data_IF_558710689006
#
_entry.id   IF_558710689006
#
_cell.length_a   1.000
_cell.length_b   1.000
_cell.length_c   1.000
_cell.angle_alpha   90.00
_cell.angle_beta   90.00
_cell.angle_gamma   90.00
#
_symmetry.space_group_name_H-M   'P 1'
#
loop_
_entity.id
_entity.type
_entity.pdbx_description
1 polymer ?
#
# COMPACT_ATOMS: atom_id res chain seq x y z
N UNK A 1 41.20 -3.85 12.37
CA UNK A 1 41.01 -5.13 13.16
C UNK A 1 41.16 -5.79 11.73
N UNK A 2 42.48 -6.73 11.77
CA UNK A 2 42.06 -7.75 10.89
C UNK A 2 41.94 -9.14 11.02
N UNK A 3 40.62 -9.37 10.74
CA UNK A 3 39.96 -10.41 11.14
C UNK A 3 41.28 -11.85 10.25
N UNK A 4 41.72 -13.04 11.16
CA UNK A 4 42.63 -13.80 10.55
C UNK A 4 42.05 -14.40 9.19
N UNK A 5 42.73 -14.98 8.72
CA UNK A 5 42.21 -15.80 7.80
C UNK A 5 41.82 -17.22 7.65
N UNK A 6 42.69 -17.23 8.89
CA UNK A 6 42.03 -18.53 10.09
C UNK A 6 40.47 -18.91 10.59
N UNK A 7 39.93 -18.10 10.95
CA UNK A 7 38.95 -17.25 11.65
C UNK A 7 37.69 -16.58 10.36
N UNK A 8 38.14 -16.56 9.52
CA UNK A 8 37.14 -16.60 7.93
C UNK A 8 36.88 -18.14 7.66
N UNK A 9 38.09 -19.07 7.42
CA UNK A 9 37.42 -20.42 6.98
C UNK A 9 36.73 -20.91 8.34
N UNK A 10 37.42 -20.94 9.78
CA UNK A 10 36.06 -21.35 10.42
C UNK A 10 35.02 -20.77 10.18
N UNK A 11 34.58 -19.10 10.34
CA UNK A 11 32.92 -18.90 10.25
C UNK A 11 32.63 -19.68 8.72
N UNK A 12 33.38 -19.63 7.85
CA UNK A 12 32.67 -20.34 6.54
C UNK A 12 32.13 -21.45 6.83
N UNK A 13 33.12 -22.60 7.47
CA UNK A 13 32.58 -24.00 7.72
C UNK A 13 31.23 -24.11 8.59
N UNK A 14 31.16 -23.05 9.47
CA UNK A 14 29.97 -22.82 10.66
C UNK A 14 28.83 -22.50 8.84
N UNK A 15 28.75 -21.67 8.86
CA UNK A 15 27.88 -21.07 7.50
C UNK A 15 27.54 -22.15 6.64
N UNK A 16 28.73 -23.14 6.10
CA UNK A 16 27.96 -24.20 5.59
C UNK A 16 27.70 -25.17 5.92
N UNK A 17 27.62 -25.17 7.27
CA UNK A 17 27.00 -26.47 7.99
C UNK A 17 25.12 -25.71 8.37
N UNK A 18 25.34 -24.24 8.63
CA UNK A 18 24.04 -24.03 8.68
C UNK A 18 23.22 -24.19 7.35
N UNK A 19 24.01 -23.99 6.06
CA UNK A 19 22.90 -24.14 4.83
C UNK A 19 22.78 -25.19 4.88
N UNK A 20 23.61 -26.55 4.93
CA UNK A 20 23.28 -28.05 4.73
C UNK A 20 22.31 -28.36 5.95
N UNK A 21 22.20 -27.94 6.61
CA UNK A 21 20.97 -27.90 7.92
C UNK A 21 19.64 -27.54 7.26
N UNK A 22 19.79 -26.25 7.47
CA UNK A 22 18.34 -25.53 6.12
C UNK A 22 17.80 -26.08 5.36
N UNK A 23 19.01 -26.65 3.87
CA UNK A 23 18.90 -27.39 3.00
C UNK A 23 18.18 -28.67 3.13
N UNK A 24 18.41 -29.82 4.43
CA UNK A 24 18.18 -31.24 4.92
C UNK A 24 16.73 -30.52 5.27
N UNK A 25 16.54 -29.69 6.17
CA UNK A 25 15.48 -29.35 6.64
C UNK A 25 14.28 -29.09 5.81
N UNK A 26 14.50 -28.31 4.72
CA UNK A 26 14.03 -28.06 3.55
C UNK A 26 13.36 -28.82 2.75
N UNK A 27 14.24 -30.18 2.51
CA UNK A 27 14.32 -31.42 1.89
C UNK A 27 12.95 -32.56 2.90
N UNK A 28 13.18 -32.69 3.92
CA UNK A 28 12.39 -33.24 4.72
C UNK A 28 11.22 -32.93 4.86
N UNK A 29 10.97 -31.43 5.13
CA UNK A 29 9.53 -30.97 4.78
C UNK A 29 8.72 -30.78 3.80
N UNK A 30 9.80 -30.77 2.29
CA UNK A 30 8.60 -31.44 1.20
C UNK A 30 8.84 -32.87 1.24
N UNK A 31 9.22 -33.62 1.45
CA UNK A 31 9.33 -34.84 1.82
C UNK A 31 8.15 -35.50 2.76
N UNK A 32 8.22 -35.02 4.00
CA UNK A 32 6.70 -34.78 4.19
C UNK A 32 5.58 -34.68 4.10
N UNK A 33 6.02 -32.67 3.16
CA UNK A 33 4.30 -33.05 1.92
C UNK A 33 4.13 -34.13 1.16
N UNK A 34 5.07 -34.28 0.23
CA UNK A 34 4.92 -35.40 -0.72
C UNK A 34 4.79 -36.27 -0.03
N UNK A 35 4.87 -37.12 1.02
CA UNK A 35 4.51 -38.33 1.86
C UNK A 35 3.39 -38.17 2.60
N UNK A 36 2.67 -37.13 2.99
CA UNK A 36 1.10 -36.71 3.38
C UNK A 36 0.18 -36.89 1.79
N UNK A 37 0.75 -35.95 0.75
CA UNK A 37 -0.15 -35.66 -0.74
C UNK A 37 -0.02 -37.24 -0.80
N UNK A 38 1.13 -38.15 -0.90
CA UNK A 38 0.86 -39.37 -1.35
C UNK A 38 -0.16 -41.04 -0.75
N UNK A 39 -0.04 -40.28 0.71
CA UNK A 39 -0.76 -41.22 1.68
C UNK A 39 -2.52 -40.47 2.05
N UNK A 40 -2.56 -39.38 1.69
CA UNK A 40 -4.27 -39.47 1.20
C UNK A 40 -5.05 -39.95 0.35
N UNK A 41 -5.32 -41.14 0.97
CA UNK A 41 -6.27 -42.06 0.53
C UNK A 41 -7.74 -41.67 0.52
N UNK A 42 -8.60 -42.17 -0.59
CA UNK A 42 -10.18 -41.84 -0.74
C UNK A 42 -10.60 -40.49 -0.29
N UNK A 43 -11.13 -40.32 0.91
CA UNK A 43 -11.96 -39.16 1.54
C UNK A 43 -11.30 -37.36 1.34
N UNK A 44 -10.07 -37.40 1.24
CA UNK A 44 -9.05 -36.27 1.38
C UNK A 44 -8.62 -36.22 0.63
N UNK A 45 -8.74 -36.34 -0.87
CA UNK A 45 -8.50 -35.85 -1.96
C UNK A 45 -10.13 -35.32 -2.54
N UNK A 46 -10.81 -35.11 -1.62
CA UNK A 46 -12.05 -34.08 -1.50
C UNK A 46 -12.13 -33.02 -1.14
N UNK A 47 -11.48 -32.66 -0.41
CA UNK A 47 -11.07 -31.49 0.39
C UNK A 47 -10.19 -30.69 -0.74
N UNK A 48 -10.97 -29.42 -1.62
CA UNK A 48 -10.14 -29.13 -2.40
C UNK A 48 -9.18 -28.17 -1.68
N UNK A 49 -8.14 -27.49 -1.83
CA UNK A 49 -7.04 -26.98 -1.53
C UNK A 49 -7.68 -25.56 -1.54
N UNK A 50 -9.07 -24.88 -0.90
CA UNK A 50 -9.82 -23.87 -1.09
C UNK A 50 -9.19 -23.30 -0.16
N UNK A 51 -8.00 -23.73 0.78
CA UNK A 51 -7.46 -22.65 1.82
C UNK A 51 -5.88 -22.34 1.46
N UNK A 52 -6.03 -21.38 0.12
CA UNK A 52 -4.44 -20.47 0.86
C UNK A 52 -4.72 -18.80 0.42
N UNK A 53 -5.39 -18.32 -0.54
CA UNK A 53 -5.57 -16.93 -0.19
C UNK A 53 -6.74 -17.03 0.82
N UNK A 54 -7.65 -17.43 1.33
CA UNK A 54 -8.77 -16.76 2.18
C UNK A 54 -8.10 -17.07 4.07
N UNK A 55 -7.62 -18.19 3.69
CA UNK A 55 -6.77 -18.71 4.78
C UNK A 55 -5.96 -17.36 5.55
N UNK A 56 -4.66 -17.62 4.44
CA UNK A 56 -3.94 -16.52 4.48
C UNK A 56 -4.22 -15.19 4.83
N UNK A 57 -5.30 -14.86 3.88
CA UNK A 57 -5.99 -13.48 4.62
C UNK A 57 -5.91 -13.78 6.31
N UNK A 58 -7.02 -14.70 6.33
CA UNK A 58 -7.39 -14.98 7.91
C UNK A 58 -5.98 -14.71 8.93
N UNK A 59 -5.29 -15.84 8.24
CA UNK A 59 -3.91 -15.77 9.03
C UNK A 59 -3.28 -14.63 9.41
N UNK A 60 -3.39 -13.55 8.25
CA UNK A 60 -2.55 -12.33 8.15
C UNK A 60 -3.63 -11.19 8.98
N UNK A 61 -5.17 -11.58 9.52
CA UNK A 61 -6.28 -10.54 9.68
C UNK A 61 -6.36 -10.91 11.10
N UNK A 62 -5.70 -11.96 11.60
CA UNK A 62 -5.96 -12.55 13.22
C UNK A 62 -6.16 -11.13 14.11
N UNK A 63 -6.75 -10.25 14.83
CA UNK A 63 -7.02 -9.84 15.70
C UNK A 63 -6.92 -8.07 15.20
N UNK A 64 -7.28 -6.78 16.23
CA UNK A 64 -7.83 -5.85 15.50
C UNK A 64 -6.99 -5.15 14.13
N UNK A 65 -7.75 -5.05 13.02
CA UNK A 65 -7.10 -4.84 11.93
C UNK A 65 -8.05 -3.63 11.13
N UNK A 66 -7.03 -2.23 11.11
CA UNK A 66 -7.51 -1.58 10.16
C UNK A 66 -8.65 -1.55 8.89
N UNK A 67 -9.64 -0.91 8.19
CA UNK A 67 -9.80 -1.30 6.82
C UNK A 67 -9.18 -1.32 5.79
N UNK A 68 -8.12 -0.03 6.19
CA UNK A 68 -6.97 -0.27 4.73
C UNK A 68 -6.07 -1.26 5.24
N UNK A 69 -5.44 -1.62 6.39
CA UNK A 69 -4.90 -3.10 6.15
C UNK A 69 -5.46 -3.96 5.72
N UNK A 70 -6.65 -4.16 5.46
CA UNK A 70 -7.33 -5.30 5.52
C UNK A 70 -7.23 -5.93 4.11
N UNK A 71 -8.05 -4.32 3.32
CA UNK A 71 -7.79 -4.26 1.67
C UNK A 71 -6.75 -4.24 0.62
N UNK A 72 -5.50 -4.08 1.49
CA UNK A 72 -4.35 -3.55 1.47
C UNK A 72 -3.48 -5.33 0.95
N UNK A 73 -4.06 -6.07 2.20
CA UNK A 73 -3.78 -7.28 2.74
C UNK A 73 -4.96 -8.00 1.02
N UNK A 74 -5.55 -8.02 1.08
CA UNK A 74 -6.48 -8.24 0.27
C UNK A 74 -5.78 -8.37 -1.17
N UNK A 75 -5.66 -7.25 -2.16
CA UNK A 75 -5.49 -6.73 -3.16
C UNK A 75 -4.01 -7.49 -3.28
N UNK A 76 -3.20 -7.67 -2.31
CA UNK A 76 -1.68 -8.20 -2.32
C UNK A 76 -1.76 -9.70 -2.84
N UNK A 77 -2.87 -10.18 -2.13
CA UNK A 77 -3.18 -12.00 -2.37
C UNK A 77 -3.60 -11.85 -3.34
N UNK A 78 -4.63 -11.12 -3.80
CA UNK A 78 -5.30 -11.30 -5.27
C UNK A 78 -4.20 -10.77 -6.48
N UNK A 79 -3.42 -10.15 -6.34
CA UNK A 79 -1.98 -9.92 -7.37
C UNK A 79 -1.30 -10.68 -7.26
N UNK A 80 -0.87 -11.60 -5.94
CA UNK A 80 0.51 -12.79 -6.23
C UNK A 80 -0.44 -13.58 -7.01
N UNK A 81 -1.72 -13.56 -6.46
CA UNK A 81 -2.17 -15.41 -7.52
C UNK A 81 -2.29 -15.00 -8.98
N UNK A 82 -2.93 -13.65 -8.93
CA UNK A 82 -2.89 -13.13 -10.74
C UNK A 82 -1.60 -13.53 -11.17
N UNK A 83 -0.48 -13.18 -10.45
CA UNK A 83 0.95 -12.76 -11.03
C UNK A 83 1.69 -14.46 -11.30
N UNK A 84 1.18 -15.41 -10.31
CA UNK A 84 1.08 -17.03 -10.26
C UNK A 84 0.74 -17.71 -11.27
N UNK A 85 -0.41 -17.03 -11.13
CA UNK A 85 -1.50 -17.58 -12.51
C UNK A 85 -0.66 -17.05 -13.94
N UNK A 86 -0.51 -15.92 -13.81
CA UNK A 86 0.47 -15.78 -15.44
C UNK A 86 1.82 -16.59 -15.68
N UNK A 87 2.54 -16.73 -14.77
CA UNK A 87 3.70 -17.73 -14.68
C UNK A 87 3.54 -18.99 -15.19
N UNK A 88 2.50 -19.56 -14.48
CA UNK A 88 1.68 -20.56 -14.42
C UNK A 88 1.07 -21.11 -16.02
N UNK A 89 0.72 -19.69 -16.80
CA UNK A 89 0.27 -19.95 -18.16
C UNK A 89 1.80 -19.93 -18.58
N UNK A 90 2.35 -19.60 -18.80
CA UNK A 90 3.96 -19.00 -19.62
C UNK A 90 5.13 -20.31 -19.72
N UNK A 91 4.59 -21.03 -18.24
CA UNK A 91 5.50 -22.40 -18.05
C UNK A 91 4.00 -23.54 -18.69
N UNK A 92 3.37 -23.37 -19.20
CA UNK A 92 2.43 -24.40 -20.03
C UNK A 92 2.60 -23.56 -21.99
N UNK A 93 2.97 -22.73 -21.94
CA UNK A 93 3.35 -22.65 -23.18
C UNK A 93 4.38 -22.89 -24.11
N UNK A 94 6.01 -23.57 -23.01
CA UNK A 94 6.75 -24.11 -23.47
C UNK A 94 6.82 -25.53 -23.38
N UNK A 95 5.66 -26.29 -23.33
CA UNK A 95 5.33 -27.88 -23.51
C UNK A 95 4.77 -27.96 -24.92
N UNK A 96 5.46 -28.43 -25.50
CA UNK A 96 5.21 -28.42 -27.26
C UNK A 96 3.76 -29.55 -27.04
N UNK A 97 2.47 -28.78 -27.25
CA UNK A 97 1.12 -29.26 -27.45
C UNK A 97 1.40 -30.17 -29.02
N UNK A 98 1.19 -31.10 -29.14
CA UNK A 98 1.06 -32.39 -30.15
C UNK A 98 0.04 -31.90 -31.13
N UNK A 99 -0.17 -31.17 -32.30
CA UNK A 99 -1.79 -30.50 -32.84
C UNK A 99 -2.46 -31.33 -32.82
N UNK A 100 -4.05 -31.84 -32.08
CA UNK A 100 -4.69 -32.31 -32.31
C UNK A 100 -5.00 -31.68 -33.46
N UNK A 101 -5.76 -32.14 -34.98
CA UNK A 101 -6.27 -31.32 -36.12
C UNK A 101 -7.73 -30.84 -35.52
N UNK A 102 -7.72 -29.56 -35.70
CA UNK A 102 -8.96 -28.61 -34.97
C UNK A 102 -10.11 -29.36 -36.53
N UNK A 103 -11.00 -29.82 -36.45
CA UNK A 103 -12.30 -30.14 -37.59
C UNK A 103 -12.81 -28.47 -37.67
N UNK A 104 -13.48 -27.74 -38.52
CA UNK A 104 -13.35 -27.06 -38.51
C UNK A 104 -15.30 -26.92 -38.19
N UNK A 105 -15.66 -25.98 -37.09
CA UNK A 105 -16.72 -25.81 -37.06
C UNK A 105 -17.02 -24.38 -37.78
N UNK A 106 -18.18 -24.93 -38.52
CA UNK A 106 -18.99 -24.26 -39.09
C UNK A 106 -18.75 -22.59 -39.73
N UNK A 107 -18.39 -22.51 -40.88
CA UNK A 107 -18.73 -20.99 -41.42
C UNK A 107 -20.28 -20.74 -41.69
N UNK A 108 -21.08 -19.99 -40.77
CA UNK A 108 -22.43 -19.25 -41.12
C UNK A 108 -22.55 -18.54 -42.39
N UNK A 109 -23.05 -19.34 -43.12
CA UNK A 109 -23.98 -18.97 -44.31
C UNK A 109 -24.96 -17.97 -43.88
N UNK A 110 -24.63 -16.76 -43.93
CA UNK A 110 -25.22 -16.04 -43.64
C UNK A 110 -24.65 -14.26 -45.23
N UNK A 111 -24.36 -14.67 -45.99
CA UNK A 111 -24.40 -14.27 -47.49
C UNK A 111 -23.57 -14.39 -48.72
N UNK A 112 -25.34 -15.22 -49.24
CA UNK A 112 -25.08 -16.04 -50.44
C UNK A 112 -26.85 -16.37 -50.72
N UNK A 113 -27.91 -15.63 -50.85
CA UNK A 113 -28.66 -15.91 -51.79
C UNK A 113 -29.41 -14.38 -51.40
N UNK A 114 -28.36 -13.74 -52.80
CA UNK A 114 -29.89 -12.92 -53.79
C UNK A 114 -29.07 -12.74 -54.88
N UNK A 115 -29.39 -12.74 -56.17
CA UNK A 115 -28.63 -12.84 -57.12
C UNK A 115 -28.86 -11.35 -58.08
N UNK A 116 -28.28 -10.47 -58.24
CA UNK A 116 -27.98 -10.01 -59.69
C UNK A 116 -26.56 -9.62 -60.22
N UNK A 117 -26.69 -9.54 -61.21
CA UNK A 117 -25.81 -9.38 -62.34
C UNK A 117 -24.97 -8.18 -62.61
N UNK A 118 -23.77 -8.21 -62.69
CA UNK A 118 -22.72 -6.96 -63.44
C UNK A 118 -21.49 -6.63 -63.58
N UNK A 119 -20.95 -6.88 -64.65
CA UNK A 119 -19.10 -7.12 -65.37
C UNK A 119 -18.25 -5.91 -65.08
N UNK A 120 -17.24 -6.24 -64.87
CA UNK A 120 -16.12 -5.49 -65.53
C UNK A 120 -15.24 -4.60 -64.30
N UNK A 121 -14.16 -4.55 -64.50
CA UNK A 121 -12.63 -4.97 -65.17
C UNK A 121 -11.55 -4.02 -64.78
N UNK A 122 -10.49 -4.29 -64.82
CA UNK A 122 -9.48 -3.75 -65.30
C UNK A 122 -8.39 -3.10 -64.50
N UNK A 123 -6.86 -3.24 -64.67
CA UNK A 123 -5.94 -2.88 -63.73
C UNK A 123 -5.45 -1.50 -63.44
N UNK A 124 -4.72 -0.89 -62.72
CA UNK A 124 -3.09 0.12 -62.81
C UNK A 124 -2.51 0.17 -61.33
N UNK A 125 -1.16 0.11 -61.24
CA UNK A 125 -0.32 -0.46 -60.38
C UNK A 125 0.06 1.64 -60.49
N UNK A 126 0.44 2.11 -59.46
CA UNK A 126 2.00 2.63 -59.34
C UNK A 126 2.21 3.08 -57.87
N UNK A 127 3.19 3.28 -57.36
CA UNK A 127 3.74 3.63 -56.16
C UNK A 127 3.64 5.15 -56.00
N UNK A 128 3.54 5.24 -54.79
CA UNK A 128 4.75 6.37 -54.00
C UNK A 128 5.07 6.18 -52.67
N UNK A 129 5.88 6.25 -51.99
CA UNK A 129 6.45 6.39 -50.63
C UNK A 129 7.18 7.17 -50.17
N UNK A 130 6.38 7.98 -49.14
CA UNK A 130 6.77 8.82 -48.10
C UNK A 130 5.33 9.24 -46.63
N UNK A 131 5.65 8.98 -45.92
CA UNK A 131 5.99 9.74 -44.60
C UNK A 131 5.27 10.48 -43.82
N UNK A 132 5.20 10.17 -42.82
CA UNK A 132 4.49 10.93 -41.32
C UNK A 132 3.05 11.37 -41.57
N UNK A 133 2.23 10.38 -40.79
CA UNK A 133 1.81 11.28 -39.56
C UNK A 133 0.83 9.67 -39.09
N UNK A 134 1.27 9.17 -37.68
CA UNK A 134 0.37 8.62 -36.97
C UNK A 134 -0.62 9.01 -36.37
N UNK A 135 -1.69 9.29 -36.73
CA UNK A 135 -2.95 9.72 -36.89
C UNK A 135 -3.34 9.14 -35.30
N UNK A 136 -2.63 9.50 -34.13
CA UNK A 136 -3.71 9.09 -33.13
C UNK A 136 -4.76 9.25 -33.44
N UNK A 137 -5.99 8.06 -33.66
CA UNK A 137 -6.75 7.70 -33.24
C UNK A 137 -7.42 8.73 -32.38
N UNK A 138 -8.15 9.90 -33.39
CA UNK A 138 -9.11 10.74 -31.79
C UNK A 138 -9.92 9.91 -31.51
N UNK A 139 -10.22 9.67 -30.57
CA UNK A 139 -11.18 9.41 -29.83
C UNK A 139 -12.59 9.82 -30.56
N UNK A 140 -13.18 9.06 -30.72
CA UNK A 140 -14.36 9.25 -31.86
C UNK A 140 -14.90 9.96 -30.68
N UNK A 141 -15.44 11.68 -30.90
CA UNK A 141 -15.64 12.16 -29.30
C UNK A 141 -17.04 12.12 -29.23
N UNK A 142 -17.37 12.08 -28.15
CA UNK A 142 -18.82 12.00 -27.57
C UNK A 142 -19.18 13.33 -27.85
N UNK A 143 -20.23 13.75 -28.37
CA UNK A 143 -20.84 14.91 -28.21
C UNK A 143 -20.63 16.04 -27.25
N UNK A 144 -19.59 17.07 -27.06
CA UNK A 144 -19.75 17.83 -25.98
C UNK A 144 -20.70 18.35 -25.12
N UNK A 145 -21.78 18.39 -25.62
CA UNK A 145 -22.98 18.98 -25.13
C UNK A 145 -23.83 17.74 -24.20
N UNK A 146 -23.65 16.67 -24.38
CA UNK A 146 -23.93 15.11 -23.72
C UNK A 146 -23.11 15.51 -22.71
N UNK A 147 -24.20 14.64 -21.45
CA UNK A 147 -23.34 14.69 -20.27
C UNK A 147 -22.98 13.55 -20.29
N UNK A 148 -21.39 13.46 -20.02
CA UNK A 148 -20.65 11.90 -19.48
C UNK A 148 -20.44 11.40 -17.85
N UNK A 149 -20.87 12.51 -17.37
CA UNK A 149 -21.20 12.08 -15.90
C UNK A 149 -21.23 10.55 -15.27
N UNK A 150 -22.21 10.05 -16.05
CA UNK A 150 -22.44 8.80 -15.81
C UNK A 150 -21.67 8.09 -16.11
N UNK A 151 -20.68 7.85 -17.14
CA UNK A 151 -20.07 6.71 -17.57
C UNK A 151 -18.59 6.95 -16.74
N UNK A 152 -17.78 5.64 -16.26
CA UNK A 152 -17.15 5.77 -15.93
C UNK A 152 -15.66 6.16 -16.59
N UNK A 153 -15.19 7.63 -16.01
CA UNK A 153 -14.29 8.04 -16.44
C UNK A 153 -12.97 8.13 -15.49
N UNK A 154 -12.03 7.19 -16.34
CA UNK A 154 -10.65 7.35 -15.29
C UNK A 154 -9.81 8.28 -15.26
N UNK A 155 -9.92 9.84 -15.83
CA UNK A 155 -9.00 10.62 -15.96
C UNK A 155 -9.94 11.81 -15.39
N UNK A 156 -11.41 11.81 -15.34
CA UNK A 156 -12.65 12.51 -14.35
C UNK A 156 -12.12 11.79 -12.80
N UNK A 157 -12.40 10.54 -12.36
CA UNK A 157 -11.58 9.77 -11.11
C UNK A 157 -10.80 10.44 -10.86
N UNK A 158 -9.14 9.90 -11.23
CA UNK A 158 -8.23 11.06 -11.29
C UNK A 158 -8.06 12.24 -10.92
N UNK A 159 -8.85 13.07 -11.55
CA UNK A 159 -8.99 14.17 -11.27
C UNK A 159 -9.54 14.75 -9.53
N UNK A 160 -10.74 14.18 -9.83
CA UNK A 160 -11.42 13.67 -8.53
C UNK A 160 -10.38 13.18 -6.95
N UNK A 161 -9.91 12.34 -7.39
CA UNK A 161 -8.39 11.54 -6.37
C UNK A 161 -7.20 12.91 -5.89
N UNK A 162 -7.04 13.47 -7.00
CA UNK A 162 -6.36 14.67 -6.98
C UNK A 162 -6.74 16.08 -5.92
N UNK A 163 -7.81 16.51 -6.12
CA UNK A 163 -8.89 17.14 -5.79
C UNK A 163 -9.16 16.42 -4.11
N UNK A 164 -9.18 15.37 -3.59
CA UNK A 164 -9.42 14.48 -2.20
C UNK A 164 -8.00 15.16 -1.65
N UNK A 165 -6.92 14.51 -1.90
CA UNK A 165 -5.88 14.20 -1.59
C UNK A 165 -5.01 15.78 -1.80
N UNK A 166 -5.31 17.41 -2.55
CA UNK A 166 -5.18 18.50 -2.30
C UNK A 166 -5.73 18.65 -1.10
N UNK A 167 -6.85 19.05 -0.68
CA UNK A 167 -7.93 19.21 0.14
C UNK A 167 -7.70 18.83 1.81
N UNK A 168 -7.17 17.41 1.14
CA UNK A 168 -6.15 16.67 2.61
C UNK A 168 -5.16 17.52 2.75
N UNK A 169 -4.04 17.72 1.74
CA UNK A 169 -3.15 18.32 2.32
C UNK A 169 -3.40 19.76 2.48
N UNK A 170 -4.11 20.35 2.14
CA UNK A 170 -4.67 21.76 2.39
C UNK A 170 -5.08 22.04 3.90
N UNK A 171 -5.82 20.92 4.34
CA UNK A 171 -6.40 20.70 5.68
C UNK A 171 -5.15 20.35 6.88
N UNK A 172 -4.34 19.51 6.06
CA UNK A 172 -2.98 19.27 7.43
C UNK A 172 -2.20 20.11 7.34
N UNK A 173 -2.25 21.00 6.44
CA UNK A 173 -0.61 22.12 6.71
C UNK A 173 -1.58 23.69 7.03
N UNK A 174 -3.33 23.46 7.12
CA UNK A 174 -3.50 24.19 7.93
C UNK A 174 -3.39 23.93 9.68
N UNK A 175 -3.98 23.15 9.43
CA UNK A 175 -3.71 22.00 11.10
C UNK A 175 -2.46 22.28 11.77
N UNK A 176 -1.26 21.84 11.13
CA UNK A 176 -0.17 22.38 11.38
C UNK A 176 0.48 23.78 11.47
N UNK A 177 -0.18 24.81 10.35
CA UNK A 177 0.19 26.16 10.73
C UNK A 177 -0.84 27.17 12.08
N UNK A 178 -1.87 26.63 12.17
CA UNK A 178 -2.34 26.60 13.60
C UNK A 178 -1.64 26.32 14.82
N UNK A 179 -1.06 24.79 14.80
CA UNK A 179 -0.15 24.14 15.81
C UNK A 179 1.32 25.10 16.09
N UNK A 180 1.94 25.53 14.60
CA UNK A 180 3.04 26.53 15.03
C UNK A 180 2.76 27.67 15.51
N UNK A 181 1.60 28.47 15.75
CA UNK A 181 1.54 29.45 15.86
C UNK A 181 1.60 30.03 17.36
N UNK A 182 2.85 30.58 17.88
CA UNK A 182 3.30 31.12 18.89
C UNK A 182 2.28 31.40 19.44
N UNK A 183 2.39 31.22 20.94
CA UNK A 183 1.47 31.77 22.22
C UNK A 183 2.77 32.08 23.53
N UNK A 184 1.90 33.37 23.74
CA UNK A 184 2.57 33.61 24.83
C UNK A 184 1.89 33.03 26.65
N UNK A 185 2.16 32.47 27.43
CA UNK A 185 1.76 31.63 28.54
C UNK A 185 2.15 32.54 29.76
N UNK A 186 1.03 33.60 30.30
CA UNK A 186 1.37 33.71 31.66
C UNK A 186 1.42 32.85 32.62
N UNK A 187 2.07 32.20 33.50
CA UNK A 187 1.92 31.22 34.65
C UNK A 187 2.31 31.51 36.03
N UNK A 188 1.72 30.79 37.02
CA UNK A 188 2.63 31.01 38.47
C UNK A 188 2.72 29.66 38.86
N UNK A 189 4.12 29.68 39.10
CA UNK A 189 5.06 28.71 40.36
C UNK A 189 4.47 28.73 41.37
N UNK A 190 3.91 28.18 42.27
CA UNK A 190 3.15 28.17 43.74
C UNK A 190 4.05 26.96 44.20
N UNK A 191 5.32 27.41 45.30
CA UNK A 191 5.87 27.30 46.37
C UNK A 191 5.23 27.30 47.73
N UNK A 192 4.31 27.82 48.32
CA UNK A 192 3.70 28.54 48.88
C UNK A 192 3.94 30.01 48.91
N UNK A 193 4.13 30.22 47.95
CA UNK A 193 4.40 31.64 47.49
C UNK A 193 3.94 31.80 46.35
N UNK A 194 3.31 32.51 45.46
CA UNK A 194 3.00 32.88 43.86
C UNK A 194 3.99 33.71 43.00
N UNK A 195 4.77 32.81 42.49
CA UNK A 195 5.48 33.64 41.45
C UNK A 195 4.89 33.37 39.87
N UNK A 196 4.92 34.39 39.17
CA UNK A 196 4.05 34.82 37.96
C UNK A 196 5.38 35.39 36.81
N UNK A 197 5.71 34.45 36.27
CA UNK A 197 6.63 34.98 34.94
C UNK A 197 5.71 34.41 33.53
N UNK A 198 6.32 34.87 32.21
CA UNK A 198 6.02 34.83 31.07
C UNK A 198 6.65 33.61 30.29
N UNK A 199 6.43 32.84 29.71
CA UNK A 199 7.35 32.14 28.71
C UNK A 199 6.24 31.49 27.18
N UNK A 200 7.06 31.72 26.06
CA UNK A 200 6.41 31.85 25.18
C UNK A 200 6.69 30.28 24.54
N UNK A 201 5.41 29.64 23.62
CA UNK A 201 5.27 28.15 23.66
C UNK A 201 4.59 28.20 22.21
N UNK A 202 4.69 27.00 21.26
CA UNK A 202 3.70 26.74 19.86
C UNK A 202 2.29 26.54 20.84
N UNK A 203 1.40 26.46 20.04
CA UNK A 203 -0.06 26.20 20.24
C UNK A 203 0.17 24.45 19.86
N UNK A 204 0.96 23.85 19.34
CA UNK A 204 0.99 22.21 19.47
C UNK A 204 2.18 21.46 19.95
N UNK A 205 2.87 22.78 20.95
CA UNK A 205 3.88 21.96 22.19
C UNK A 205 3.12 21.51 23.30
N UNK A 206 3.27 20.19 23.58
CA UNK A 206 3.12 19.17 24.89
C UNK A 206 3.50 20.39 25.92
N UNK A 207 2.33 20.41 26.84
CA UNK A 207 2.97 20.93 28.19
C UNK A 207 3.68 20.47 28.86
N UNK A 208 4.77 19.09 28.69
CA UNK A 208 5.94 18.63 29.35
C UNK A 208 6.81 20.08 28.67
N UNK A 209 6.80 20.37 27.07
CA UNK A 209 7.73 20.87 26.66
C UNK A 209 7.78 22.46 27.19
N UNK A 210 6.58 22.81 27.38
CA UNK A 210 6.35 24.45 28.40
C UNK A 210 6.96 23.97 30.02
N UNK A 211 6.30 23.11 30.77
CA UNK A 211 6.78 22.57 31.52
C UNK A 211 8.59 22.71 31.83
N UNK A 212 9.51 21.95 30.72
CA UNK A 212 10.59 22.29 30.42
C UNK A 212 11.50 23.69 30.16
N UNK A 213 10.57 24.30 29.49
CA UNK A 213 10.80 25.80 29.62
C UNK A 213 10.85 26.50 30.51
N UNK A 214 9.90 26.30 31.37
CA UNK A 214 9.84 26.94 32.64
C UNK A 214 10.39 26.65 34.19
N UNK A 215 11.30 25.16 34.28
CA UNK A 215 12.03 24.93 35.04
C UNK A 215 13.36 25.21 34.62
N UNK A 216 13.70 25.75 33.53
CA UNK A 216 14.79 26.87 33.38
C UNK A 216 15.18 28.36 33.68
N UNK A 217 13.87 28.24 33.62
CA UNK A 217 13.84 30.15 34.34
C UNK A 217 13.45 30.56 36.07
N UNK A 218 14.09 29.34 36.71
CA UNK A 218 13.72 28.72 38.16
C UNK A 218 15.02 27.72 38.63
N UNK A 219 16.23 28.26 39.42
CA UNK A 219 17.38 27.44 39.57
C UNK A 219 16.61 26.51 40.44
N UNK A 220 15.70 26.74 41.58
CA UNK A 220 15.21 26.12 42.38
C UNK A 220 14.45 24.76 41.85
N UNK A 221 13.87 24.55 40.45
CA UNK A 221 13.32 23.73 39.75
C UNK A 221 14.00 23.09 38.87
N UNK A 222 15.35 23.23 39.23
CA UNK A 222 16.72 22.56 37.74
C UNK A 222 16.19 20.91 38.35
N UNK A 223 16.57 20.59 39.44
CA UNK A 223 16.80 18.87 40.49
C UNK A 223 15.52 18.59 40.42
N UNK A 224 14.44 18.81 39.35
CA UNK A 224 13.28 18.32 39.77
C UNK A 224 13.09 17.93 37.96
N UNK A 225 12.12 16.49 38.03
CA UNK A 225 11.86 16.05 36.69
C UNK A 225 10.94 16.31 36.38
N UNK A 226 10.60 17.00 34.98
CA UNK A 226 8.87 17.75 34.81
C UNK A 226 7.90 16.42 34.97
N UNK A 227 8.04 15.86 35.15
CA UNK A 227 7.22 13.91 35.34
C UNK A 227 6.77 14.71 36.88
N UNK A 228 7.15 15.70 37.81
CA UNK A 228 6.89 15.66 39.12
C UNK A 228 6.46 17.04 39.17
N UNK A 229 5.87 17.98 38.07
CA UNK A 229 5.78 19.15 37.86
C UNK A 229 4.14 19.02 37.43
N UNK A 230 3.20 19.38 38.25
CA UNK A 230 1.78 19.68 37.72
C UNK A 230 1.47 20.93 36.82
N UNK A 231 0.56 20.84 36.12
CA UNK A 231 0.10 21.80 35.29
C UNK A 231 -1.27 21.95 35.85
N UNK A 232 -1.84 23.13 36.51
CA UNK A 232 -3.14 23.50 37.20
C UNK A 232 -3.65 24.46 36.19
N UNK A 233 -4.74 24.38 35.85
CA UNK A 233 -5.65 25.78 35.05
C UNK A 233 -6.29 25.52 35.80
N UNK A 234 -7.11 27.09 36.43
CA UNK A 234 -8.10 26.80 36.91
C UNK A 234 -8.57 25.72 37.91
N UNK A 235 -9.29 24.86 37.92
CA UNK A 235 -9.61 23.53 38.56
C UNK A 235 -9.15 22.49 38.07
N UNK A 236 -8.40 22.20 36.83
CA UNK A 236 -8.12 21.31 36.21
C UNK A 236 -6.76 21.29 36.11
N UNK A 237 -6.56 20.13 36.44
CA UNK A 237 -5.13 19.36 36.29
C UNK A 237 -4.75 19.12 34.98
N UNK A 238 -3.98 19.42 34.26
CA UNK A 238 -3.62 19.16 32.93
C UNK A 238 -2.24 17.83 32.53
N UNK A 239 -2.69 16.20 32.57
CA UNK A 239 -1.43 15.46 31.89
C UNK A 239 -0.28 16.35 30.78
N UNK A 240 0.99 15.86 31.03
CA UNK A 240 1.93 16.39 29.87
C UNK A 240 2.00 15.62 28.56
N UNK A 241 1.11 15.17 28.54
CA UNK A 241 0.67 14.72 26.72
C UNK A 241 -0.21 14.85 26.35
N UNK A 242 -0.77 16.21 26.74
CA UNK A 242 -1.86 16.75 25.98
C UNK A 242 -1.19 18.35 25.39
N UNK A 243 -1.66 19.00 24.63
CA UNK A 243 -1.31 20.01 23.98
C UNK A 243 -1.73 21.25 23.97
N UNK A 244 -1.06 22.30 24.57
CA UNK A 244 -2.25 23.40 24.06
C UNK A 244 -3.19 23.70 23.31
N UNK A 245 -3.06 23.48 21.83
CA UNK A 245 -3.98 22.96 20.89
C UNK A 245 -5.16 22.04 21.11
N UNK A 246 -5.46 21.22 22.20
CA UNK A 246 -6.15 20.52 22.19
C UNK A 246 -6.91 21.10 23.73
N UNK A 247 -6.80 22.00 24.02
CA UNK A 247 -7.92 23.11 25.47
C UNK A 247 -8.17 24.56 24.45
N UNK A 248 -7.51 25.06 23.35
CA UNK A 248 -7.65 26.48 22.52
C UNK A 248 -9.29 26.16 21.46
N UNK A 249 -8.91 24.52 21.14
CA UNK A 249 -10.09 24.46 19.92
C UNK A 249 -11.54 23.62 20.28
N UNK A 250 -11.43 23.26 21.54
CA UNK A 250 -12.70 22.99 22.54
C UNK A 250 -13.41 23.63 23.31
#
# INVERSE_FOLDING_TARGET
>A
MASSTSEKHRIAVHEKKRKEMMDEFERQKVEMTRETDRNRTGADRFVGKSDSMEESLKMQTVGLVKLEDFQQKRQALEEEKLREAARSNELKEDEPKKKKKKKSKYNLSFAMDDEDEGAGGIDKASADKQSTSSSKKGQFGKNPAVDTSFLPDRDREELDRKEREELRQKWLKMQESIKQEDIEITYSYWDGTGHRKEVTCKKGDSIAAFLEKARGQWPELRGVSVADILYVKEDLIIPHHHTFYDFIVN
#
